data_IF_032929542192
#
_entry.id   IF_032929542192
#
_cell.length_a   1.000
_cell.length_b   1.000
_cell.length_c   1.000
_cell.angle_alpha   90.00
_cell.angle_beta   90.00
_cell.angle_gamma   90.00
#
_symmetry.space_group_name_H-M   'P 1'
#
loop_
_entity.id
_entity.type
_entity.pdbx_description
1 polymer ?
#
# COMPACT_ATOMS: atom_id res chain seq x y z
N UNK A 1 -35.79 24.07 28.99
CA UNK A 1 -34.19 23.94 28.68
C UNK A 1 -33.65 22.84 28.50
N UNK A 2 -32.54 23.59 27.02
CA UNK A 2 -32.00 22.49 26.10
C UNK A 2 -31.33 21.57 26.29
N UNK A 3 -31.86 19.95 25.85
CA UNK A 3 -31.11 19.10 25.83
C UNK A 3 -29.87 19.28 24.83
N UNK A 4 -28.41 19.00 25.43
CA UNK A 4 -27.41 19.62 25.08
C UNK A 4 -26.96 17.90 24.95
N UNK A 5 -27.13 16.99 24.23
CA UNK A 5 -26.06 15.68 23.77
C UNK A 5 -25.54 16.40 23.11
N UNK A 6 -24.50 16.63 23.47
CA UNK A 6 -22.95 16.65 22.56
C UNK A 6 -22.37 15.33 22.96
N UNK A 7 -22.65 14.62 22.15
CA UNK A 7 -21.84 13.53 21.89
C UNK A 7 -20.38 14.29 21.43
N UNK A 8 -19.49 14.08 22.41
CA UNK A 8 -18.42 14.48 21.96
C UNK A 8 -17.90 12.97 21.35
N UNK A 9 -17.58 12.67 19.82
CA UNK A 9 -16.69 11.86 18.94
C UNK A 9 -15.41 12.16 20.13
N UNK A 10 -15.38 11.20 20.45
CA UNK A 10 -14.16 10.86 21.58
C UNK A 10 -13.47 10.32 20.25
N UNK A 11 -12.78 10.94 19.09
CA UNK A 11 -11.62 10.64 18.34
C UNK A 11 -10.61 9.47 19.12
N UNK A 12 -10.59 8.30 18.88
CA UNK A 12 -9.65 7.38 19.85
C UNK A 12 -8.31 7.57 19.42
N UNK A 13 -8.20 7.92 20.50
CA UNK A 13 -6.95 8.62 20.87
C UNK A 13 -5.46 7.62 20.34
N UNK A 14 -5.03 7.33 19.49
CA UNK A 14 -3.97 6.43 19.19
C UNK A 14 -3.41 5.70 20.56
N UNK A 15 -3.71 4.16 20.49
CA UNK A 15 -3.27 3.42 21.31
C UNK A 15 -1.54 3.40 21.54
N UNK A 16 -1.47 4.20 22.87
CA UNK A 16 -0.44 4.91 22.73
C UNK A 16 1.20 3.66 22.84
N UNK A 17 0.86 2.82 22.88
CA UNK A 17 1.63 1.74 23.06
C UNK A 17 1.47 0.54 22.45
N UNK A 18 0.73 0.44 21.48
CA UNK A 18 0.14 -0.16 20.06
C UNK A 18 1.00 -1.45 19.50
N UNK A 19 2.25 -0.89 20.03
CA UNK A 19 3.43 -1.62 19.23
C UNK A 19 3.72 -3.45 20.22
N UNK A 20 3.35 -2.87 21.62
CA UNK A 20 3.19 -4.40 22.69
C UNK A 20 2.03 -5.37 22.46
N UNK A 21 0.86 -4.94 21.30
CA UNK A 21 -0.01 -6.11 21.48
C UNK A 21 0.41 -6.40 19.60
N UNK A 22 1.16 -6.32 19.57
CA UNK A 22 1.82 -6.98 17.76
C UNK A 22 2.80 -7.35 17.68
N UNK A 23 2.61 -8.77 17.85
CA UNK A 23 4.10 -10.28 17.94
C UNK A 23 4.95 -9.99 16.75
N UNK A 24 4.05 -9.93 15.60
CA UNK A 24 5.26 -10.05 14.34
C UNK A 24 5.84 -8.68 13.89
N UNK A 25 6.26 -8.32 12.98
CA UNK A 25 7.26 -6.99 12.16
C UNK A 25 6.41 -6.71 11.41
N UNK A 26 5.60 -8.03 10.93
CA UNK A 26 4.37 -7.43 9.74
C UNK A 26 3.33 -7.15 10.16
N UNK A 27 3.08 -7.34 11.30
CA UNK A 27 1.58 -6.72 12.08
C UNK A 27 2.23 -5.49 12.49
N UNK A 28 3.05 -4.93 12.49
CA UNK A 28 3.60 -3.72 12.78
C UNK A 28 3.52 -2.91 11.60
N UNK A 29 4.05 -3.53 10.37
CA UNK A 29 4.33 -2.77 9.09
C UNK A 29 3.00 -2.93 8.73
N UNK A 30 1.75 -3.59 9.18
CA UNK A 30 0.30 -3.16 8.76
C UNK A 30 -0.16 -2.22 9.47
N UNK A 31 0.07 -2.07 10.95
CA UNK A 31 -0.45 -0.75 11.46
C UNK A 31 0.11 0.65 11.04
N UNK A 32 1.53 0.57 11.20
CA UNK A 32 1.88 1.87 10.76
C UNK A 32 1.49 2.28 9.18
N UNK A 33 1.37 1.45 8.41
CA UNK A 33 0.71 1.53 7.17
C UNK A 33 -0.82 2.11 6.72
N UNK A 34 -1.56 1.50 8.21
CA UNK A 34 -2.98 1.97 7.93
C UNK A 34 -3.31 2.82 8.71
N UNK A 35 -2.18 3.47 9.51
CA UNK A 35 -2.44 4.65 10.49
C UNK A 35 -1.83 5.80 9.82
N UNK A 36 -0.84 5.52 8.77
CA UNK A 36 -0.10 6.47 8.60
C UNK A 36 0.88 7.35 9.53
N UNK A 37 1.31 6.39 10.76
CA UNK A 37 1.94 7.09 12.17
C UNK A 37 3.38 7.10 11.35
N UNK A 38 4.38 8.22 11.14
CA UNK A 38 5.73 8.87 10.77
C UNK A 38 5.52 8.41 9.58
N UNK A 39 4.63 8.47 8.88
CA UNK A 39 4.53 8.64 7.18
C UNK A 39 5.46 10.16 6.72
N UNK A 40 6.33 9.88 5.81
CA UNK A 40 7.00 11.11 5.18
C UNK A 40 7.38 10.97 3.67
N UNK A 41 5.95 10.26 3.13
CA UNK A 41 6.01 10.83 1.72
C UNK A 41 4.07 10.28 1.53
N UNK A 42 3.48 11.11 0.55
CA UNK A 42 2.03 10.49 0.54
C UNK A 42 2.13 10.71 -0.95
N UNK A 43 1.62 9.54 -1.88
CA UNK A 43 1.00 9.18 -3.46
C UNK A 43 -0.61 9.37 -3.52
N UNK A 44 -0.96 10.25 -4.50
CA UNK A 44 -2.20 10.43 -5.23
C UNK A 44 -2.26 9.43 -6.28
N UNK A 45 -2.91 8.50 -5.82
CA UNK A 45 -2.81 7.65 -6.93
C UNK A 45 -4.25 7.67 -7.67
N UNK A 46 -4.60 7.88 -9.12
CA UNK A 46 -5.40 8.20 -9.68
C UNK A 46 -5.62 7.11 -11.24
N UNK A 47 -7.19 7.05 -11.54
CA UNK A 47 -7.58 6.53 -12.44
C UNK A 47 -8.41 7.50 -13.07
N UNK A 48 -9.20 7.13 -14.31
CA UNK A 48 -10.17 7.91 -14.81
C UNK A 48 -11.72 7.55 -13.54
N UNK A 49 -11.88 7.30 -13.48
CA UNK A 49 -13.63 7.07 -12.49
C UNK A 49 -13.31 7.51 -11.04
N UNK A 50 -11.74 7.02 -10.01
CA UNK A 50 -10.95 6.65 -8.54
C UNK A 50 -9.48 7.81 -8.67
N UNK A 51 -9.79 8.07 -7.31
CA UNK A 51 -8.84 9.18 -7.17
C UNK A 51 -8.64 8.66 -5.35
N UNK A 52 -7.18 7.89 -5.27
CA UNK A 52 -6.91 7.36 -3.55
C UNK A 52 -5.58 8.05 -3.01
N UNK A 53 -5.73 8.39 -1.60
CA UNK A 53 -4.19 8.88 -1.21
C UNK A 53 -3.94 7.59 -0.48
N UNK A 54 -2.33 7.92 -0.48
CA UNK A 54 -1.76 6.55 0.49
C UNK A 54 -0.63 7.23 1.07
N UNK A 55 -0.69 6.96 2.82
CA UNK A 55 0.65 7.61 2.94
C UNK A 55 1.20 6.54 3.58
N UNK A 56 2.81 6.54 3.21
CA UNK A 56 3.79 5.85 3.05
C UNK A 56 5.00 6.39 3.68
N UNK A 57 6.10 5.19 3.70
CA UNK A 57 7.07 5.46 4.44
C UNK A 57 8.70 4.88 3.56
N UNK A 58 9.12 6.00 3.00
CA UNK A 58 9.91 6.37 2.31
C UNK A 58 11.67 5.58 1.92
N UNK A 59 12.22 5.08 3.73
CA UNK A 59 12.98 3.90 4.11
C UNK A 59 12.14 2.70 3.85
N UNK A 60 10.99 2.40 4.02
CA UNK A 60 10.27 1.05 3.87
C UNK A 60 9.92 0.98 2.04
N UNK A 61 9.77 1.52 1.16
CA UNK A 61 9.23 1.52 0.03
C UNK A 61 10.95 1.45 -0.77
N UNK A 62 11.95 2.12 -0.12
CA UNK A 62 13.44 2.23 -0.45
C UNK A 62 13.92 1.05 -0.82
N UNK A 63 13.59 -0.22 0.60
CA UNK A 63 14.29 -1.30 0.86
C UNK A 63 13.12 -2.31 0.38
N UNK A 64 12.25 -1.75 -0.36
CA UNK A 64 11.63 -2.75 -1.05
C UNK A 64 11.96 -3.04 -2.21
N UNK A 65 12.30 -1.89 -2.79
CA UNK A 65 12.08 -1.66 -4.28
C UNK A 65 13.68 -0.31 -4.66
N UNK A 66 14.42 -0.93 -5.62
CA UNK A 66 15.20 -0.28 -6.18
C UNK A 66 14.74 1.73 -7.14
N UNK A 67 13.44 1.14 -7.40
CA UNK A 67 12.67 2.13 -8.34
C UNK A 67 11.92 3.37 -7.34
N UNK A 68 11.95 2.38 -6.52
CA UNK A 68 11.63 3.79 -5.17
C UNK A 68 12.52 4.36 -4.52
N UNK A 69 13.56 3.52 -4.35
CA UNK A 69 15.12 4.35 -3.77
C UNK A 69 15.50 5.48 -4.81
N UNK A 70 15.71 4.77 -6.02
CA UNK A 70 16.02 6.04 -6.92
C UNK A 70 15.03 7.15 -7.04
N UNK A 71 13.69 6.97 -6.81
CA UNK A 71 12.70 8.57 -6.89
C UNK A 71 12.68 8.49 -5.64
N UNK A 72 13.18 8.48 -4.18
CA UNK A 72 13.58 9.23 -3.35
C UNK A 72 14.97 9.92 -3.51
N UNK A 73 16.04 9.22 -3.48
CA UNK A 73 17.39 9.71 -3.67
C UNK A 73 17.82 11.14 -4.55
N UNK A 74 16.77 11.24 -5.69
CA UNK A 74 16.90 12.24 -6.37
C UNK A 74 16.94 13.66 -5.86
N UNK A 75 16.49 13.48 -4.82
CA UNK A 75 16.04 15.23 -4.42
C UNK A 75 14.56 15.54 -4.93
N UNK A 76 13.66 14.09 -3.99
CA UNK A 76 12.23 14.80 -4.45
C UNK A 76 12.34 15.92 -3.14
N UNK A 77 12.20 16.87 -3.61
CA UNK A 77 12.82 18.26 -2.68
C UNK A 77 11.50 18.20 -1.43
N UNK A 78 11.87 17.88 -0.30
CA UNK A 78 11.39 17.74 0.88
C UNK A 78 10.08 18.69 0.79
N UNK A 79 9.05 19.63 0.20
CA UNK A 79 8.79 20.67 0.91
C UNK A 79 7.21 20.45 0.09
N UNK A 80 6.48 20.16 -0.63
CA UNK A 80 5.19 19.70 -0.96
C UNK A 80 4.71 19.30 -2.05
N UNK A 81 5.29 18.21 -2.65
CA UNK A 81 4.88 17.29 -4.04
C UNK A 81 4.22 15.47 -3.70
N UNK A 82 2.79 15.89 -3.67
CA UNK A 82 2.28 14.92 -3.67
C UNK A 82 2.72 13.83 -4.53
N UNK A 83 3.14 12.45 -4.81
CA UNK A 83 3.31 11.61 -5.54
C UNK A 83 2.53 11.01 -6.62
N UNK A 84 2.03 11.55 -7.71
CA UNK A 84 0.75 11.28 -8.52
C UNK A 84 1.28 10.39 -9.21
N UNK A 85 0.58 9.23 -9.18
CA UNK A 85 0.03 8.03 -9.97
C UNK A 85 -0.74 7.97 -10.97
N UNK A 86 -0.72 7.75 -11.87
CA UNK A 86 -2.35 8.12 -12.95
C UNK A 86 -2.47 6.79 -13.73
N UNK A 87 -1.13 5.90 -13.90
CA UNK A 87 -1.06 4.38 -14.41
C UNK A 87 -1.39 3.11 -13.54
N UNK A 88 -2.02 3.28 -12.62
CA UNK A 88 -2.16 2.05 -11.66
C UNK A 88 -3.24 2.50 -11.00
N UNK A 89 -4.40 1.03 -11.07
CA UNK A 89 -5.22 1.42 -10.22
C UNK A 89 -4.89 1.01 -9.04
N UNK A 90 -6.12 2.10 -8.04
CA UNK A 90 -5.59 2.23 -6.61
C UNK A 90 -5.63 1.00 -5.93
N UNK A 91 -6.80 0.18 -6.11
CA UNK A 91 -6.94 -1.36 -5.37
C UNK A 91 -5.64 -2.17 -5.44
N UNK A 92 -4.77 -1.98 -7.08
CA UNK A 92 -3.49 -2.65 -6.74
C UNK A 92 -2.48 -2.33 -6.20
N UNK A 93 -1.97 -0.97 -6.33
CA UNK A 93 -1.21 -0.45 -5.63
C UNK A 93 -1.98 -0.02 -4.14
N UNK A 94 -2.70 -0.14 -3.73
CA UNK A 94 -2.83 -0.75 -1.90
C UNK A 94 -2.68 -2.31 -1.57
N UNK A 95 -2.85 -2.85 -2.90
CA UNK A 95 -2.25 -4.64 -2.54
C UNK A 95 -0.75 -4.82 -2.76
N UNK A 96 -0.06 -3.75 -3.29
CA UNK A 96 1.58 -4.03 -3.51
C UNK A 96 1.58 -2.99 -2.00
N UNK A 97 1.13 -2.38 -1.66
CA UNK A 97 2.20 -1.87 -0.41
C UNK A 97 1.75 -2.62 0.77
N UNK A 98 0.78 -3.70 0.46
CA UNK A 98 0.44 -5.00 1.97
C UNK A 98 1.40 -5.55 2.00
N UNK A 99 1.68 -5.91 0.63
CA UNK A 99 2.81 -7.00 0.04
C UNK A 99 4.43 -6.35 1.12
N UNK A 100 4.35 -4.85 0.42
CA UNK A 100 5.73 -4.52 0.76
C UNK A 100 5.88 -4.39 2.43
N UNK A 101 4.81 -3.68 3.58
CA UNK A 101 5.00 -3.69 4.68
C UNK A 101 4.97 -5.19 4.92
N UNK A 102 3.72 -5.95 5.03
CA UNK A 102 4.20 -7.21 5.54
C UNK A 102 4.16 -8.71 5.19
N UNK A 103 4.34 -8.40 3.70
CA UNK A 103 4.66 -9.95 2.88
C UNK A 103 2.91 -10.45 2.71
N UNK A 104 1.86 -9.37 2.98
CA UNK A 104 0.92 -9.75 3.08
C UNK A 104 0.15 -9.47 1.51
N UNK A 105 -0.34 -10.49 0.56
CA UNK A 105 -1.03 -10.15 -0.36
C UNK A 105 -2.27 -10.99 -1.07
N UNK A 106 -3.35 -10.78 -0.97
CA UNK A 106 -4.30 -11.04 -1.31
C UNK A 106 -5.10 -10.88 -2.80
N UNK A 107 -4.74 -11.55 -3.76
CA UNK A 107 -5.30 -11.36 -5.24
C UNK A 107 -6.38 -12.35 -5.14
N UNK A 108 -7.61 -11.69 -5.35
CA UNK A 108 -9.01 -11.04 -5.49
C UNK A 108 -9.55 -11.89 -7.05
N UNK A 109 -9.09 -11.09 -7.85
CA UNK A 109 -9.26 -11.59 -9.25
C UNK A 109 -8.27 -11.84 -10.07
N UNK A 110 -8.24 -12.34 -11.57
CA UNK A 110 -7.51 -12.42 -12.93
C UNK A 110 -7.33 -10.95 -13.27
N UNK A 111 -7.87 -9.88 -13.05
CA UNK A 111 -7.39 -8.22 -12.98
C UNK A 111 -6.67 -8.03 -12.15
N UNK A 112 -6.99 -8.00 -11.08
CA UNK A 112 -6.27 -7.73 -9.86
C UNK A 112 -4.39 -7.88 -9.89
N UNK A 113 -4.65 -9.54 -10.54
CA UNK A 113 -3.44 -10.57 -10.62
C UNK A 113 -2.43 -9.97 -11.93
N UNK A 114 -2.92 -9.51 -13.10
CA UNK A 114 -2.88 -9.10 -13.83
C UNK A 114 -2.21 -7.43 -13.84
N UNK A 115 -2.74 -6.49 -12.99
CA UNK A 115 -2.22 -5.61 -12.45
C UNK A 115 -1.34 -5.57 -11.47
N UNK A 116 -1.10 -6.58 -10.45
CA UNK A 116 -0.22 -6.48 -9.91
C UNK A 116 1.04 -6.95 -10.24
N UNK A 117 0.90 -7.67 -11.56
CA UNK A 117 2.07 -8.47 -12.56
C UNK A 117 2.80 -6.89 -12.97
N UNK A 118 1.95 -5.73 -13.59
CA UNK A 118 2.52 -4.66 -13.98
C UNK A 118 3.20 -4.07 -12.99
N UNK A 119 2.61 -3.81 -11.60
CA UNK A 119 3.45 -3.19 -11.03
C UNK A 119 4.55 -3.58 -10.33
N UNK A 120 4.43 -5.15 -9.88
CA UNK A 120 5.50 -5.45 -9.66
C UNK A 120 6.87 -5.36 -10.46
N UNK A 121 6.78 -5.59 -12.51
CA UNK A 121 7.59 -5.62 -13.10
C UNK A 121 7.99 -3.92 -12.99
N UNK A 122 7.35 -3.22 -12.92
CA UNK A 122 7.27 -1.64 -12.92
C UNK A 122 8.09 -0.90 -11.64
N UNK A 123 8.13 -1.49 -11.03
CA UNK A 123 8.97 -1.52 -9.55
C UNK A 123 9.67 -2.36 -9.24
N UNK A 124 10.03 -3.34 -10.06
CA UNK A 124 10.97 -4.37 -9.89
C UNK A 124 11.50 -5.07 -8.62
N UNK A 125 9.83 -5.51 -8.03
CA UNK A 125 10.08 -6.42 -7.20
C UNK A 125 9.66 -7.79 -7.98
N UNK A 126 10.50 -8.90 -8.15
CA UNK A 126 10.11 -10.30 -8.82
C UNK A 126 9.64 -11.23 -7.93
N UNK A 127 9.66 -11.46 -6.73
CA UNK A 127 9.16 -12.59 -5.91
C UNK A 127 7.64 -11.69 -5.49
N UNK A 128 7.27 -10.59 -5.79
CA UNK A 128 6.06 -10.34 -5.94
C UNK A 128 5.35 -10.78 -7.19
N UNK A 129 6.17 -10.40 -8.33
CA UNK A 129 6.00 -10.72 -9.58
C UNK A 129 5.80 -12.33 -9.93
N UNK A 130 6.32 -12.87 -9.21
CA UNK A 130 6.37 -14.75 -9.17
C UNK A 130 5.12 -14.56 -8.66
N UNK A 131 4.48 -14.36 -7.73
CA UNK A 131 3.43 -14.92 -6.65
C UNK A 131 2.30 -14.63 -7.55
N UNK A 132 2.04 -13.74 -8.41
CA UNK A 132 1.07 -13.09 -9.39
C UNK A 132 1.09 -13.75 -10.34
N UNK A 133 2.06 -13.94 -11.35
CA UNK A 133 2.49 -15.00 -12.71
C UNK A 133 1.51 -16.60 -11.95
N UNK A 134 2.37 -17.13 -10.58
CA UNK A 134 1.75 -18.00 -10.04
C UNK A 134 0.17 -18.76 -9.79
N UNK A 135 -0.18 -17.15 -9.83
CA UNK A 135 -1.95 -17.41 -9.41
C UNK A 135 -2.31 -17.53 -11.17
N UNK A 136 -1.76 -16.41 -11.42
CA UNK A 136 -2.78 -16.29 -13.01
C UNK A 136 -2.60 -17.67 -13.97
N UNK A 137 -1.35 -18.39 -14.06
CA UNK A 137 -1.29 -20.07 -14.43
C UNK A 137 -1.79 -20.61 -13.78
N UNK A 138 -2.46 -20.92 -12.04
CA UNK A 138 -3.36 -21.81 -11.92
C UNK A 138 -4.54 -21.49 -12.61
N UNK A 139 -5.35 -20.38 -12.52
CA UNK A 139 -6.24 -19.67 -13.02
C UNK A 139 -6.60 -20.09 -14.42
N UNK A 140 -6.01 -20.34 -14.84
CA UNK A 140 -5.51 -20.71 -16.68
C UNK A 140 -5.86 -21.96 -16.89
N UNK A 141 -5.11 -22.47 -16.33
CA UNK A 141 -4.85 -24.50 -15.86
C UNK A 141 -6.35 -24.62 -15.44
N UNK A 142 -7.52 -24.10 -14.81
CA UNK A 142 -8.85 -24.53 -14.08
C UNK A 142 -9.70 -24.41 -15.01
N UNK A 143 -9.42 -23.12 -16.07
CA UNK A 143 -10.61 -22.96 -17.00
C UNK A 143 -10.23 -23.45 -18.36
N UNK A 144 -9.35 -24.61 -18.53
CA UNK A 144 -9.03 -24.48 -19.71
C UNK A 144 -8.88 -26.21 -19.58
N UNK A 145 -9.46 -26.74 -18.24
CA UNK A 145 -9.68 -28.39 -18.50
C UNK A 145 -11.16 -28.64 -18.64
#
# INVERSE_FOLDING_TARGET
IVDISVRFEIAEMPDTDWQIHQEKISERGKYILKTGLWSDCKFIVSNAQNKKEFKAHKLILSMSSPVFEKMFQNGFNESDSDINIVDIQPEAFGAMLNYIYADDIKIQSFDQACELCYIANKYMMPNLLKHCTSYIWKDVNYTNA
#
